data_IF_099876043347
#
_entry.id   IF_099876043347
#
_cell.length_a   1.000
_cell.length_b   1.000
_cell.length_c   1.000
_cell.angle_alpha   90.00
_cell.angle_beta   90.00
_cell.angle_gamma   90.00
#
_symmetry.space_group_name_H-M   'P 1'
#
loop_
_entity.id
_entity.type
_entity.pdbx_description
1 polymer ?
#
# COMPACT_ATOMS: atom_id res chain seq x y z
N UNK A 1 9.48 -12.70 -19.96
CA UNK A 1 8.91 -11.87 -18.70
C UNK A 1 7.18 -12.42 -18.20
N UNK A 2 7.20 -13.17 -16.83
CA UNK A 2 5.69 -13.63 -16.93
C UNK A 2 5.26 -12.16 -16.18
N UNK A 3 3.90 -12.19 -16.86
CA UNK A 3 3.40 -10.80 -16.76
C UNK A 3 2.30 -11.14 -15.35
N UNK A 4 1.67 -12.28 -15.58
CA UNK A 4 0.73 -12.52 -14.02
C UNK A 4 1.34 -12.79 -13.02
N UNK A 5 1.50 -13.07 -12.03
CA UNK A 5 2.18 -13.86 -10.39
C UNK A 5 1.48 -15.24 -10.76
N UNK A 6 2.34 -16.18 -10.41
CA UNK A 6 1.68 -17.44 -10.03
C UNK A 6 1.07 -17.60 -8.74
N UNK A 7 -0.05 -17.65 -8.86
CA UNK A 7 -0.78 -18.54 -7.44
C UNK A 7 -0.24 -18.82 -6.56
N UNK A 8 1.27 -19.84 -6.93
CA UNK A 8 1.73 -20.00 -6.04
C UNK A 8 2.96 -18.73 -4.97
N UNK A 9 3.22 -17.92 -5.74
CA UNK A 9 3.91 -16.51 -5.71
C UNK A 9 2.79 -15.82 -4.74
N UNK A 10 1.41 -15.77 -5.35
CA UNK A 10 1.01 -15.23 -4.19
C UNK A 10 0.62 -15.63 -2.95
N UNK A 11 0.54 -16.95 -2.43
CA UNK A 11 0.29 -17.93 -1.96
C UNK A 11 1.18 -17.78 -0.77
N UNK A 12 2.66 -17.50 -1.34
CA UNK A 12 3.75 -17.50 -0.58
C UNK A 12 3.78 -15.63 -0.03
N UNK A 13 3.46 -14.89 -0.50
CA UNK A 13 3.07 -13.33 0.16
C UNK A 13 2.36 -13.23 1.18
N UNK A 14 1.19 -13.91 0.79
CA UNK A 14 -0.11 -14.15 1.44
C UNK A 14 0.43 -15.00 3.15
N UNK A 15 1.30 -16.24 2.74
CA UNK A 15 1.73 -16.91 4.27
C UNK A 15 2.36 -15.76 5.22
N UNK A 16 3.53 -14.94 4.32
CA UNK A 16 4.16 -14.09 5.13
C UNK A 16 3.47 -13.15 5.47
N UNK A 17 2.48 -12.84 5.44
CA UNK A 17 2.21 -11.16 5.61
C UNK A 17 0.84 -12.06 7.03
N UNK A 18 0.30 -13.17 6.82
CA UNK A 18 -0.56 -13.86 7.72
C UNK A 18 0.32 -14.44 8.91
N UNK A 19 2.08 -14.77 8.50
CA UNK A 19 2.33 -15.47 9.76
C UNK A 19 3.14 -13.50 10.59
N UNK A 20 3.71 -12.63 9.91
CA UNK A 20 3.88 -11.58 10.75
C UNK A 20 2.85 -10.72 11.06
N UNK A 21 1.65 -10.83 10.83
CA UNK A 21 0.39 -10.29 11.31
C UNK A 21 -0.18 -11.31 12.89
N UNK A 22 0.15 -12.60 12.66
CA UNK A 22 -0.03 -12.98 13.93
C UNK A 22 1.32 -12.85 14.75
N UNK A 23 2.40 -12.45 14.36
CA UNK A 23 3.04 -12.00 15.63
C UNK A 23 2.63 -10.72 16.24
N UNK A 24 2.21 -9.48 15.16
CA UNK A 24 1.77 -8.52 15.91
C UNK A 24 1.14 -8.18 16.88
N UNK A 25 -0.21 -9.11 16.25
CA UNK A 25 -1.52 -9.46 17.67
C UNK A 25 -0.87 -10.70 18.37
N UNK A 26 0.42 -11.10 18.62
CA UNK A 26 1.01 -12.12 19.65
C UNK A 26 1.24 -10.85 20.93
N UNK A 27 2.26 -9.75 19.84
CA UNK A 27 2.78 -9.19 20.99
C UNK A 27 2.42 -7.69 21.75
N UNK A 28 1.05 -7.50 20.57
CA UNK A 28 0.58 -6.35 21.22
C UNK A 28 -1.15 -6.89 21.51
N UNK A 29 -1.21 -7.44 22.35
CA UNK A 29 -2.62 -7.92 22.72
C UNK A 29 -3.36 -6.99 24.05
N UNK A 30 -4.70 -7.26 24.11
CA UNK A 30 -5.26 -6.52 25.51
C UNK A 30 -4.79 -6.23 26.78
N UNK A 31 -3.56 -6.68 27.27
CA UNK A 31 -2.64 -7.21 28.19
C UNK A 31 -1.62 -6.52 28.02
N UNK A 32 -0.70 -5.97 26.67
CA UNK A 32 0.36 -5.27 26.24
C UNK A 32 0.10 -4.32 25.95
N UNK A 33 -1.01 -3.67 25.40
CA UNK A 33 -1.38 -2.08 24.77
C UNK A 33 -2.50 -1.80 25.65
N UNK A 34 -2.95 -0.83 26.64
CA UNK A 34 -4.18 -0.42 27.02
C UNK A 34 -4.24 1.13 26.45
N UNK A 35 -3.70 2.05 26.27
CA UNK A 35 -3.81 3.16 25.13
C UNK A 35 -3.74 2.90 24.13
N UNK A 36 -3.17 2.31 23.04
CA UNK A 36 -2.96 1.75 21.74
C UNK A 36 -3.87 0.34 21.31
N UNK A 37 -4.02 0.69 20.13
CA UNK A 37 -4.47 -0.71 19.20
C UNK A 37 -3.62 -0.77 18.22
N UNK A 38 -3.81 -1.51 17.33
CA UNK A 38 -3.00 -1.64 16.22
C UNK A 38 -3.25 -2.82 14.81
N UNK A 39 -2.69 -1.93 14.13
CA UNK A 39 -3.22 -2.86 11.88
C UNK A 39 -1.93 -3.00 11.76
N UNK A 40 -1.77 -4.44 11.32
CA UNK A 40 -1.00 -4.30 10.16
C UNK A 40 -1.64 -4.71 8.88
N UNK A 41 -1.47 -3.89 7.62
CA UNK A 41 -2.01 -3.57 6.38
C UNK A 41 -1.24 -3.86 5.23
N UNK A 42 -1.39 -4.59 4.70
CA UNK A 42 -1.07 -4.34 3.28
C UNK A 42 -1.06 -3.52 2.22
N UNK A 43 -0.59 -2.41 1.28
CA UNK A 43 -0.40 -1.84 0.05
C UNK A 43 -0.03 -2.35 -0.81
N UNK A 44 -0.26 -1.71 -2.09
CA UNK A 44 0.61 -1.46 -3.56
C UNK A 44 0.02 -2.62 -4.07
N UNK A 45 0.86 -3.07 -4.85
CA UNK A 45 0.89 -4.59 -5.84
C UNK A 45 -0.02 -5.65 -4.93
N UNK A 46 0.33 -5.79 -4.04
CA UNK A 46 -0.26 -7.14 -3.29
C UNK A 46 -1.58 -6.97 -2.89
N UNK A 47 -1.69 -5.55 -2.35
CA UNK A 47 -2.97 -5.38 -1.94
C UNK A 47 -4.24 -4.96 -3.36
N UNK A 48 -4.14 -4.75 -4.64
CA UNK A 48 -4.69 -4.20 -5.44
C UNK A 48 -4.50 -5.92 -6.30
N UNK A 49 -4.04 -7.04 -6.26
CA UNK A 49 -3.94 -8.02 -6.78
C UNK A 49 -3.14 -8.07 -8.08
N UNK A 50 -2.22 -7.69 -8.04
CA UNK A 50 -1.31 -7.81 -9.79
C UNK A 50 0.04 -7.73 -8.75
N UNK A 51 0.70 -8.44 -10.21
CA UNK A 51 2.51 -8.49 -9.89
C UNK A 51 3.21 -7.57 -9.38
N UNK A 52 3.92 -7.51 -8.04
CA UNK A 52 4.58 -7.11 -7.45
C UNK A 52 6.15 -7.94 -7.11
N UNK A 53 7.27 -6.94 -6.52
CA UNK A 53 8.60 -7.91 -6.75
C UNK A 53 8.11 -8.03 -5.31
N UNK A 54 7.75 -6.87 -4.17
CA UNK A 54 7.33 -6.69 -2.59
C UNK A 54 6.57 -6.80 -2.49
N UNK A 55 6.50 -6.98 -1.06
CA UNK A 55 5.15 -6.75 -0.09
C UNK A 55 5.02 -5.92 0.44
N UNK A 56 4.66 -5.00 0.31
CA UNK A 56 4.58 -3.34 1.06
C UNK A 56 3.35 -3.62 1.88
N UNK A 57 3.69 -3.40 3.30
CA UNK A 57 2.97 -3.14 4.13
C UNK A 57 3.29 -2.02 5.48
N UNK A 58 2.29 -1.91 6.28
CA UNK A 58 2.52 -1.23 7.35
C UNK A 58 1.77 -1.57 8.46
N UNK A 59 2.50 -1.26 9.52
CA UNK A 59 2.20 -1.46 10.69
C UNK A 59 1.86 -0.02 11.59
N UNK A 60 0.06 0.55 11.81
CA UNK A 60 -0.03 1.18 12.55
C UNK A 60 -0.46 0.94 13.62
N UNK A 61 -0.17 2.13 14.50
CA UNK A 61 -0.48 2.21 16.04
C UNK A 61 -1.04 3.14 16.22
N UNK A 62 -2.66 2.50 16.51
CA UNK A 62 -3.54 3.80 17.15
C UNK A 62 -4.01 4.51 18.21
N UNK A 63 -3.70 5.77 18.99
CA UNK A 63 -3.51 6.13 20.20
C UNK A 63 -5.22 6.34 20.43
N UNK A 64 -5.32 5.43 21.66
CA UNK A 64 -6.77 5.99 22.19
C UNK A 64 -6.71 7.06 23.18
N UNK A 65 -7.93 7.34 23.61
CA UNK A 65 -8.05 8.66 25.07
C UNK A 65 -7.98 7.85 25.71
N UNK A 66 -7.14 8.57 26.76
CA UNK A 66 -6.41 8.67 27.93
C UNK A 66 -7.67 7.47 28.93
N UNK A 67 -6.51 6.28 29.31
CA UNK A 67 -7.41 5.83 30.04
C UNK A 67 -6.33 5.49 31.99
N UNK A 68 -6.91 5.37 32.63
CA UNK A 68 -5.86 5.75 33.85
C UNK A 68 -4.73 4.48 34.47
N UNK A 69 -4.46 4.19 33.24
CA UNK A 69 -3.63 2.32 33.14
C UNK A 69 -2.84 2.80 31.43
N UNK A 70 -1.24 2.64 32.24
CA UNK A 70 -0.35 2.26 31.09
C UNK A 70 0.12 0.90 31.22
N UNK A 71 0.74 0.60 30.24
CA UNK A 71 1.49 -0.50 30.45
C UNK A 71 3.13 -0.20 29.98
N UNK A 72 4.17 -0.51 30.10
CA UNK A 72 5.64 -0.53 29.51
C UNK A 72 5.80 -0.09 28.50
N UNK A 73 4.66 -0.82 27.66
CA UNK A 73 4.68 -0.44 26.00
C UNK A 73 3.82 0.72 25.97
N UNK A 74 2.86 1.01 26.24
CA UNK A 74 1.83 2.29 26.31
C UNK A 74 3.35 3.45 26.65
N UNK A 75 3.77 3.40 27.84
CA UNK A 75 4.66 4.41 28.11
C UNK A 75 5.80 4.75 27.27
N UNK A 76 6.24 3.76 26.67
CA UNK A 76 7.54 3.71 25.49
C UNK A 76 6.75 4.44 23.95
N UNK A 77 5.73 3.91 23.90
CA UNK A 77 5.02 4.37 22.50
C UNK A 77 4.65 6.15 22.47
N UNK A 78 4.24 6.28 23.80
CA UNK A 78 4.08 7.77 23.93
C UNK A 78 4.94 8.57 23.79
N UNK A 79 6.26 8.49 24.20
CA UNK A 79 8.19 8.66 23.89
C UNK A 79 8.47 8.55 22.81
N UNK A 80 7.83 7.24 22.10
CA UNK A 80 8.70 7.23 20.16
C UNK A 80 7.68 7.74 19.82
N UNK A 81 6.46 8.13 19.61
CA UNK A 81 5.45 8.92 18.48
C UNK A 81 5.51 10.22 17.64
N UNK A 82 6.98 10.75 17.98
CA UNK A 82 7.37 11.97 17.65
C UNK A 82 8.67 11.62 16.73
N UNK A 83 8.97 10.55 17.06
CA UNK A 83 10.36 9.99 16.27
C UNK A 83 10.46 8.71 15.63
N UNK A 84 10.29 8.73 14.46
CA UNK A 84 9.71 7.60 13.47
C UNK A 84 11.44 6.71 13.51
N UNK A 85 12.50 6.90 13.70
CA UNK A 85 13.38 6.13 13.61
C UNK A 85 13.68 5.13 14.79
N UNK A 86 13.81 6.06 16.11
CA UNK A 86 13.47 5.27 17.17
C UNK A 86 12.62 4.51 17.43
N UNK A 87 10.53 5.06 17.17
CA UNK A 87 10.33 3.96 17.14
C UNK A 87 10.92 2.96 16.17
N UNK A 88 11.13 2.65 14.52
CA UNK A 88 11.48 1.83 13.90
C UNK A 88 12.03 1.22 14.67
N UNK A 89 13.46 1.65 15.24
CA UNK A 89 14.25 1.13 15.86
C UNK A 89 13.93 -0.07 16.98
N UNK A 90 12.80 0.23 17.72
CA UNK A 90 12.17 -0.50 18.71
C UNK A 90 10.96 -1.58 18.00
N UNK A 91 10.64 -1.46 17.02
CA UNK A 91 9.71 -2.60 16.49
C UNK A 91 10.51 -3.14 15.96
N UNK A 92 12.21 -2.90 15.39
CA UNK A 92 12.96 -3.81 14.84
C UNK A 92 13.07 -4.95 15.61
N UNK A 93 13.93 -4.24 17.11
CA UNK A 93 14.05 -5.29 18.46
C UNK A 93 13.11 -6.17 19.46
N UNK A 94 11.70 -5.52 19.10
CA UNK A 94 10.60 -6.52 19.39
C UNK A 94 10.75 -7.49 18.30
N UNK A 95 10.49 -7.38 17.01
CA UNK A 95 10.70 -8.46 16.06
C UNK A 95 11.55 -9.35 16.20
N UNK A 96 13.04 -9.32 16.17
CA UNK A 96 13.93 -10.14 16.74
C UNK A 96 13.70 -11.08 17.51
N UNK A 97 13.35 -10.55 18.82
CA UNK A 97 13.27 -11.18 19.92
C UNK A 97 11.93 -12.42 19.46
N UNK A 98 10.78 -12.23 18.93
CA UNK A 98 9.96 -13.27 18.17
C UNK A 98 10.20 -13.97 16.84
N UNK A 99 11.12 -13.34 16.08
CA UNK A 99 11.83 -13.84 14.76
C UNK A 99 12.34 -15.23 15.43
N UNK A 100 13.13 -14.66 15.92
CA UNK A 100 14.79 -15.70 17.07
C UNK A 100 13.83 -17.09 17.77
N UNK A 101 11.89 -16.92 18.07
CA UNK A 101 11.46 -18.11 17.92
C UNK A 101 10.88 -18.40 17.15
N UNK A 102 10.27 -17.98 16.37
CA UNK A 102 8.92 -18.57 15.53
C UNK A 102 9.41 -18.69 13.87
N UNK A 103 9.96 -17.60 13.67
CA UNK A 103 10.34 -17.45 12.34
C UNK A 103 11.91 -17.34 12.08
N UNK A 104 12.51 -17.78 13.00
CA UNK A 104 14.18 -18.00 12.24
C UNK A 104 15.04 -18.76 11.73
N UNK A 105 13.87 -19.72 11.26
CA UNK A 105 14.54 -20.04 10.13
C UNK A 105 13.91 -20.38 8.33
N UNK A 106 12.80 -18.85 8.83
CA UNK A 106 12.44 -18.47 7.45
C UNK A 106 12.90 -17.38 7.04
N UNK A 107 13.77 -16.37 8.03
CA UNK A 107 14.25 -15.48 7.55
C UNK A 107 16.03 -15.51 7.33
N UNK A 108 15.93 -15.11 6.00
CA UNK A 108 17.39 -14.57 5.34
C UNK A 108 18.43 -13.43 6.02
N UNK A 109 17.80 -12.10 6.07
CA UNK A 109 17.72 -11.37 6.71
C UNK A 109 16.95 -10.36 6.84
N UNK A 110 16.76 -9.34 7.79
CA UNK A 110 16.20 -7.98 7.97
C UNK A 110 17.44 -7.27 7.95
N UNK A 111 16.91 -5.90 7.32
CA UNK A 111 17.29 -4.70 7.75
C UNK A 111 16.55 -3.32 7.59
N UNK A 112 16.94 -2.16 8.44
CA UNK A 112 16.54 -0.74 8.64
C UNK A 112 16.75 -0.43 7.21
N UNK A 113 15.99 0.05 6.30
CA UNK A 113 16.28 1.47 4.99
C UNK A 113 16.36 2.81 6.06
N UNK A 114 17.04 3.22 6.07
CA UNK A 114 17.45 5.22 6.37
C UNK A 114 16.63 5.94 5.06
N UNK A 115 15.65 6.23 4.96
CA UNK A 115 14.85 7.15 4.16
C UNK A 115 13.89 7.91 5.13
N UNK A 116 13.45 9.03 4.16
CA UNK A 116 12.56 10.45 4.90
C UNK A 116 11.35 9.44 5.85
N UNK A 117 11.25 8.35 5.64
CA UNK A 117 10.30 7.62 6.50
C UNK A 117 11.21 6.32 6.82
N UNK A 118 11.63 5.95 7.90
CA UNK A 118 12.37 4.70 8.00
C UNK A 118 11.97 3.40 7.62
N UNK A 119 12.33 2.36 7.04
CA UNK A 119 11.65 1.53 6.38
C UNK A 119 12.14 -0.23 7.04
N UNK A 120 11.35 -1.63 7.62
CA UNK A 120 12.16 -2.51 8.18
C UNK A 120 12.03 -3.13 6.82
N UNK A 121 13.02 -3.47 5.74
CA UNK A 121 12.73 -4.88 5.49
C UNK A 121 13.25 -6.55 5.22
N UNK A 122 12.41 -7.06 5.28
CA UNK A 122 12.69 -8.91 5.59
C UNK A 122 12.72 -9.84 4.28
N UNK A 123 13.90 -10.21 4.21
CA UNK A 123 14.34 -11.26 3.27
C UNK A 123 13.55 -12.67 3.68
N UNK A 124 12.96 -13.23 3.53
CA UNK A 124 12.63 -14.80 3.46
C UNK A 124 13.31 -15.72 2.79
N UNK A 125 13.72 -16.47 2.93
CA UNK A 125 14.15 -18.03 2.34
C UNK A 125 13.66 -18.23 1.08
N UNK A 126 12.22 -18.13 0.43
CA UNK A 126 11.66 -18.17 -0.36
C UNK A 126 11.45 -16.97 -1.10
N UNK A 127 12.77 -16.14 -0.88
CA UNK A 127 12.90 -14.67 -1.86
C UNK A 127 11.60 -13.86 -1.53
N UNK A 128 10.25 -13.97 -0.76
CA UNK A 128 10.10 -12.93 -0.80
C UNK A 128 10.61 -12.13 0.25
N UNK A 129 10.50 -10.66 0.10
CA UNK A 129 10.51 -9.48 0.31
C UNK A 129 9.28 -8.99 0.85
N UNK A 130 9.72 -8.47 2.14
CA UNK A 130 8.23 -7.70 3.02
C UNK A 130 8.83 -6.31 3.26
N UNK A 131 8.68 -5.28 2.61
CA UNK A 131 8.84 -3.91 3.37
C UNK A 131 7.68 -3.86 4.52
N UNK A 132 8.09 -3.12 5.81
CA UNK A 132 6.94 -2.55 6.48
C UNK A 132 7.27 -1.16 7.13
N UNK A 133 6.60 -0.37 6.97
CA UNK A 133 6.74 1.38 7.32
C UNK A 133 5.80 0.85 8.92
N UNK A 134 6.35 1.75 9.69
CA UNK A 134 5.84 1.79 11.27
C UNK A 134 5.52 3.14 11.59
N UNK A 135 4.37 3.83 11.63
CA UNK A 135 3.72 4.76 11.88
C UNK A 135 2.68 4.69 13.98
N UNK A 136 3.11 5.66 14.22
CA UNK A 136 1.82 5.67 15.63
C UNK A 136 1.29 6.72 15.06
N UNK A 137 -0.17 7.09 14.88
CA UNK A 137 -1.16 7.85 14.37
C UNK A 137 -2.13 8.32 16.26
N UNK A 138 -2.08 9.70 16.04
CA UNK A 138 -2.65 10.75 17.43
C UNK A 138 -3.59 11.15 17.13
N UNK A 139 -4.43 11.31 18.42
CA UNK A 139 -5.75 11.79 17.97
C UNK A 139 -5.53 13.34 18.23
N UNK A 140 -4.74 14.02 18.03
CA UNK A 140 -4.43 15.05 18.22
C UNK A 140 -5.47 16.64 17.40
N UNK A 141 -6.46 16.63 17.61
CA UNK A 141 -7.52 17.44 16.31
C UNK A 141 -6.96 19.24 16.22
N UNK A 142 -5.40 19.20 16.92
CA UNK A 142 -5.00 20.58 16.56
C UNK A 142 -3.97 20.69 14.93
N UNK A 143 -3.78 18.96 14.36
CA UNK A 143 -3.40 19.38 13.38
C UNK A 143 -3.54 19.50 12.20
N UNK A 144 -5.21 20.22 12.08
CA UNK A 144 -6.05 20.13 11.03
C UNK A 144 -6.36 21.78 11.09
N UNK A 145 -5.42 22.67 11.88
CA UNK A 145 -5.43 24.06 11.68
C UNK A 145 -4.29 24.90 11.06
N UNK A 146 -3.18 24.37 11.25
CA UNK A 146 -1.90 24.60 10.05
C UNK A 146 -2.16 24.47 9.39
N UNK A 147 -2.99 25.05 7.99
CA UNK A 147 -2.65 24.92 6.38
C UNK A 147 -1.43 25.26 5.74
N UNK A 148 -0.73 25.48 6.74
CA UNK A 148 0.92 25.71 5.85
C UNK A 148 1.56 25.08 6.28
N UNK A 149 1.75 24.25 6.62
CA UNK A 149 2.59 23.15 7.09
C UNK A 149 1.79 21.95 6.91
N UNK A 150 1.07 21.66 5.82
CA UNK A 150 0.68 20.33 5.18
C UNK A 150 1.46 19.21 4.64
N UNK A 151 3.01 19.74 4.81
CA UNK A 151 4.24 18.68 4.51
C UNK A 151 5.09 18.28 5.42
N UNK A 152 4.51 19.13 6.64
CA UNK A 152 5.16 18.85 7.79
C UNK A 152 4.98 17.39 8.37
N UNK A 153 3.28 17.20 8.68
CA UNK A 153 2.14 16.33 9.47
C UNK A 153 2.07 15.28 8.97
N UNK A 154 2.17 14.94 7.95
CA UNK A 154 1.29 14.03 6.72
C UNK A 154 2.15 13.01 7.22
N UNK A 155 1.47 11.86 7.64
CA UNK A 155 1.86 10.54 8.14
C UNK A 155 1.62 10.02 6.33
N UNK A 156 2.51 9.53 5.94
CA UNK A 156 3.10 9.38 4.44
C UNK A 156 2.73 7.84 4.12
N UNK A 157 3.17 7.03 4.97
CA UNK A 157 2.93 5.72 5.25
C UNK A 157 1.36 5.34 4.78
N UNK A 158 0.54 6.10 5.98
CA UNK A 158 -1.04 5.84 5.58
C UNK A 158 -1.44 6.10 4.38
N UNK A 159 -1.23 7.37 3.74
CA UNK A 159 -1.55 7.73 2.60
C UNK A 159 -1.21 6.56 1.59
N UNK A 160 -0.41 5.60 1.46
CA UNK A 160 0.09 4.81 0.68
C UNK A 160 -1.21 3.65 0.37
N UNK A 161 -1.54 3.26 2.16
CA UNK A 161 -2.78 2.49 2.17
C UNK A 161 -4.04 3.21 1.81
N UNK A 162 -4.74 4.42 2.13
CA UNK A 162 -5.55 5.12 1.75
C UNK A 162 -5.60 5.38 0.12
N UNK A 163 -5.05 5.61 -0.28
CA UNK A 163 -4.58 5.48 -2.04
C UNK A 163 -5.23 4.57 -2.73
N UNK A 164 -4.09 3.24 -2.28
CA UNK A 164 -4.49 1.82 -2.43
C UNK A 164 -6.13 1.68 -2.78
N UNK A 165 -6.40 1.57 -0.66
CA UNK A 165 -7.63 1.31 -0.72
C UNK A 165 -9.34 2.34 -1.24
N UNK A 166 -8.49 3.43 -1.47
CA UNK A 166 -9.31 4.25 -2.60
C UNK A 166 -9.39 4.05 -3.68
N UNK A 167 -8.69 3.69 -4.20
CA UNK A 167 -8.17 3.28 -5.79
C UNK A 167 -9.19 2.07 -5.86
N UNK A 168 -8.97 1.39 -5.40
CA UNK A 168 -9.75 -0.19 -4.82
C UNK A 168 -11.22 -0.21 -5.30
N UNK A 169 -11.05 0.38 -4.03
CA UNK A 169 -13.17 0.22 -3.63
C UNK A 169 -13.66 1.03 -4.90
N UNK A 170 -13.19 2.02 -5.47
CA UNK A 170 -13.87 2.94 -6.88
C UNK A 170 -13.66 2.45 -8.20
N UNK A 171 -12.87 1.15 -8.52
CA UNK A 171 -12.51 1.00 -9.88
C UNK A 171 -13.39 -0.02 -10.24
N UNK A 172 -13.62 0.34 -11.36
CA UNK A 172 -14.67 -0.12 -12.23
C UNK A 172 -13.92 -1.99 -12.90
N UNK A 173 -15.00 -2.68 -12.47
CA UNK A 173 -14.89 -4.47 -12.46
C UNK A 173 -13.52 -4.55 -12.35
N UNK A 174 -12.75 -4.88 -11.14
CA UNK A 174 -11.20 -4.69 -10.87
C UNK A 174 -10.86 -5.84 -11.54
N UNK A 175 -11.32 -6.39 -11.97
CA UNK A 175 -10.45 -8.34 -12.56
C UNK A 175 -10.09 -7.59 -13.92
N UNK A 176 -10.68 -6.89 -15.09
CA UNK A 176 -10.25 -6.08 -16.11
C UNK A 176 -9.47 -5.07 -15.73
N UNK A 177 -9.45 -4.21 -14.47
CA UNK A 177 -8.83 -3.38 -14.12
C UNK A 177 -7.41 -3.63 -14.00
N UNK A 178 -6.86 -5.00 -13.31
CA UNK A 178 -5.68 -5.61 -12.72
C UNK A 178 -5.35 -6.27 -14.05
N UNK A 179 -5.83 -7.09 -15.31
CA UNK A 179 -5.52 -7.37 -16.24
C UNK A 179 -4.72 -5.90 -17.04
N UNK A 180 -5.87 -4.75 -17.21
CA UNK A 180 -5.01 -3.45 -17.93
C UNK A 180 -3.97 -2.71 -17.54
N UNK A 181 -3.48 -2.80 -15.79
CA UNK A 181 -2.64 -1.90 -15.02
C UNK A 181 -1.50 -3.34 -15.35
N UNK A 182 -2.03 -4.68 -15.42
CA UNK A 182 -0.50 -5.39 -15.61
C UNK A 182 -0.09 -5.04 -16.69
N UNK A 183 -0.69 -5.10 -18.00
CA UNK A 183 -0.18 -5.38 -18.90
C UNK A 183 0.09 -3.84 -19.46
N UNK A 184 -0.38 -2.74 -19.02
CA UNK A 184 0.28 -1.10 -19.16
C UNK A 184 1.35 -1.07 -18.05
N UNK A 185 1.61 -1.88 -17.14
CA UNK A 185 3.41 -1.59 -16.49
C UNK A 185 4.24 -2.38 -16.91
N UNK A 186 3.88 -3.65 -17.66
CA UNK A 186 4.48 -4.44 -18.45
C UNK A 186 5.06 -3.65 -19.68
N UNK A 187 4.40 -3.10 -20.37
CA UNK A 187 4.49 -2.29 -21.54
C UNK A 187 5.77 -1.53 -21.02
N UNK A 188 5.25 -0.02 -19.97
CA UNK A 188 6.05 0.96 -19.59
C UNK A 188 7.27 0.80 -18.96
N UNK A 189 7.57 -0.87 -18.14
CA UNK A 189 9.03 -1.05 -17.45
C UNK A 189 9.42 -1.74 -19.01
N UNK A 190 8.69 -1.76 -19.76
CA UNK A 190 9.60 -2.57 -21.22
C UNK A 190 10.29 -1.16 -22.07
N UNK A 191 9.73 -0.28 -22.21
CA UNK A 191 9.82 0.72 -22.58
C UNK A 191 10.60 2.11 -22.03
N UNK A 192 10.96 1.61 -20.81
CA UNK A 192 11.59 2.55 -20.02
C UNK A 192 11.15 3.49 -19.36
N UNK A 193 9.71 3.51 -19.07
CA UNK A 193 8.52 4.95 -18.58
C UNK A 193 8.26 4.54 -17.10
N UNK A 194 9.06 3.52 -15.98
CA UNK A 194 8.48 3.39 -15.30
C UNK A 194 9.37 3.48 -14.46
N UNK A 195 8.54 4.44 -12.99
CA UNK A 195 10.48 4.65 -11.88
C UNK A 195 9.64 5.70 -11.84
N UNK A 196 9.37 6.36 -10.48
CA UNK A 196 9.69 7.47 -9.77
C UNK A 196 10.51 8.09 -9.61
N UNK A 197 12.15 7.25 -9.43
CA UNK A 197 13.64 7.94 -9.03
C UNK A 197 13.60 8.24 -10.51
N UNK A 198 13.18 8.17 -11.23
CA UNK A 198 13.28 8.95 -12.96
C UNK A 198 13.31 9.70 -13.76
N UNK A 199 11.91 10.12 -12.62
CA UNK A 199 10.84 11.40 -13.28
C UNK A 199 10.01 10.86 -13.87
N UNK A 200 9.99 9.47 -14.19
CA UNK A 200 8.60 8.91 -14.77
C UNK A 200 7.61 8.56 -13.66
N UNK A 201 6.27 8.33 -14.44
CA UNK A 201 5.10 7.53 -13.60
C UNK A 201 5.30 6.46 -12.86
N UNK A 202 4.87 6.73 -11.21
CA UNK A 202 5.03 5.33 -10.05
C UNK A 202 4.14 4.31 -10.83
N UNK A 203 4.47 3.49 -10.16
CA UNK A 203 3.46 1.68 -10.17
C UNK A 203 1.81 2.60 -9.54
N UNK A 204 1.51 3.71 -9.15
CA UNK A 204 0.33 3.93 -8.42
C UNK A 204 -0.03 5.41 -9.31
N UNK A 205 0.74 6.10 -10.18
CA UNK A 205 0.38 6.69 -11.23
C UNK A 205 -0.61 6.46 -12.61
N UNK A 206 0.24 4.79 -12.81
CA UNK A 206 -0.36 4.26 -13.60
C UNK A 206 -1.72 3.41 -13.64
N UNK A 207 -1.85 2.96 -12.32
CA UNK A 207 -2.87 2.59 -11.63
C UNK A 207 -3.78 3.68 -11.91
N UNK A 208 -3.89 4.99 -11.51
CA UNK A 208 -4.79 6.25 -11.43
C UNK A 208 -5.47 6.36 -12.88
N UNK A 209 -4.47 5.73 -13.90
CA UNK A 209 -4.43 6.30 -15.17
C UNK A 209 -5.25 5.00 -16.19
N UNK A 210 -5.03 3.69 -15.21
CA UNK A 210 -6.11 2.45 -15.95
C UNK A 210 -7.67 2.14 -15.44
N UNK A 211 -7.25 2.91 -14.24
CA UNK A 211 -8.59 3.30 -13.35
C UNK A 211 -9.84 4.33 -13.99
N UNK A 212 -9.03 5.08 -14.35
CA UNK A 212 -9.82 5.92 -15.11
C UNK A 212 -10.19 5.97 -16.76
N UNK A 213 -9.24 4.53 -17.57
CA UNK A 213 -10.05 4.11 -18.67
C UNK A 213 -11.06 2.88 -18.26
N UNK A 214 -10.93 2.36 -17.32
CA UNK A 214 -11.87 1.54 -16.75
C UNK A 214 -13.14 2.40 -16.65
N UNK A 215 -13.19 3.24 -15.91
CA UNK A 215 -14.26 4.18 -16.07
C UNK A 215 -14.85 4.63 -16.90
N UNK A 216 -14.21 5.17 -17.90
CA UNK A 216 -14.60 6.06 -19.22
C UNK A 216 -15.36 4.82 -20.44
N UNK A 217 -14.65 3.83 -20.35
CA UNK A 217 -14.79 2.59 -21.57
C UNK A 217 -15.59 1.41 -21.22
N UNK A 218 -15.78 1.57 -19.84
CA UNK A 218 -16.42 0.08 -19.78
C UNK A 218 -18.00 0.36 -19.04
N UNK A 219 -18.46 -0.42 -19.59
CA UNK A 219 -20.54 -0.05 -19.51
C UNK A 219 -20.59 -0.74 -17.99
N UNK A 220 -21.62 -0.12 -17.60
CA UNK A 220 -22.11 -0.68 -15.86
C UNK A 220 -22.26 -2.09 -16.13
N UNK A 221 -22.73 -2.72 -17.16
CA UNK A 221 -23.24 -4.16 -17.70
C UNK A 221 -21.55 -5.32 -17.50
N UNK A 222 -20.76 -4.24 -18.31
CA UNK A 222 -19.30 -5.38 -18.23
C UNK A 222 -18.82 -4.82 -17.34
N UNK A 223 -19.46 -4.10 -16.24
CA UNK A 223 -18.63 -3.81 -14.93
C UNK A 223 -18.81 -4.80 -13.87
N UNK A 224 -20.43 -5.86 -14.06
CA UNK A 224 -21.09 -6.42 -12.87
C UNK A 224 -20.76 -8.17 -13.97
N UNK A 225 -20.18 -8.47 -15.14
CA UNK A 225 -19.86 -9.22 -15.70
C UNK A 225 -18.77 -9.74 -15.09
N UNK A 226 -18.49 -11.22 -14.84
CA UNK A 226 -17.15 -12.02 -14.97
C UNK A 226 -16.19 -11.53 -16.14
N UNK A 227 -14.53 -11.82 -15.79
CA UNK A 227 -13.35 -11.96 -16.75
C UNK A 227 -13.97 -12.74 -18.05
N UNK A 228 -14.41 -13.94 -17.82
CA UNK A 228 -14.53 -15.05 -18.52
C UNK A 228 -15.69 -14.58 -20.04
N UNK A 229 -16.35 -13.41 -19.69
CA UNK A 229 -17.51 -12.73 -20.91
C UNK A 229 -16.79 -11.80 -21.41
N UNK A 230 -15.32 -11.04 -20.98
CA UNK A 230 -14.72 -10.28 -21.70
C UNK A 230 -14.13 -10.81 -23.00
N UNK A 231 -13.77 -10.52 -23.91
CA UNK A 231 -13.26 -10.68 -25.15
C UNK A 231 -11.43 -10.23 -24.81
N UNK A 232 -10.96 -10.73 -25.90
CA UNK A 232 -9.31 -10.70 -26.01
C UNK A 232 -9.80 -9.51 -26.71
N UNK A 233 -11.10 -9.28 -27.87
CA UNK A 233 -10.40 -7.92 -28.94
C UNK A 233 -11.19 -6.84 -28.15
N UNK A 234 -12.13 -7.37 -26.73
CA UNK A 234 -12.44 -5.97 -25.96
C UNK A 234 -11.33 -5.56 -25.31
N UNK A 235 -10.55 -6.17 -24.74
CA UNK A 235 -9.31 -5.72 -23.84
C UNK A 235 -8.51 -5.33 -24.68
N UNK A 236 -8.37 -5.18 -25.93
CA UNK A 236 -7.03 -4.74 -26.73
C UNK A 236 -7.65 -3.29 -27.15
N UNK A 237 -9.09 -3.72 -27.52
CA UNK A 237 -9.77 -2.37 -26.99
C UNK A 237 -9.15 -1.20 -26.57
N UNK A 238 -9.84 -1.84 -25.34
CA UNK A 238 -9.57 -1.35 -23.93
C UNK A 238 -7.67 -0.15 -23.91
N UNK A 239 -6.91 -1.48 -24.07
CA UNK A 239 -5.67 -1.24 -24.35
C UNK A 239 -5.14 0.17 -25.38
N UNK A 240 -5.99 0.02 -26.53
CA UNK A 240 -6.28 0.89 -27.40
C UNK A 240 -6.47 2.09 -26.98
N UNK A 241 -7.57 2.52 -26.15
CA UNK A 241 -8.36 3.40 -25.82
C UNK A 241 -7.34 4.45 -24.51
N UNK A 242 -6.99 3.40 -24.16
CA UNK A 242 -5.62 4.16 -22.77
C UNK A 242 -4.84 5.16 -23.81
N UNK A 243 -3.40 4.10 -24.58
CA UNK A 243 -2.99 5.00 -25.68
C UNK A 243 -3.45 6.39 -26.16
N UNK A 244 -4.74 6.31 -26.88
CA UNK A 244 -5.10 6.91 -27.72
C UNK A 244 -5.71 7.89 -26.54
N UNK A 245 -6.05 8.08 -25.76
CA UNK A 245 -6.80 8.72 -24.29
C UNK A 245 -5.50 9.77 -23.94
N UNK A 246 -4.50 8.46 -23.37
CA UNK A 246 -3.51 9.95 -22.89
C UNK A 246 -2.40 10.41 -23.75
N UNK A 247 -2.17 10.00 -24.58
CA UNK A 247 -1.25 10.41 -25.91
C UNK A 247 -2.30 12.21 -26.66
N UNK A 248 -3.57 12.18 -26.10
CA UNK A 248 -4.22 13.37 -26.81
C UNK A 248 -4.63 14.32 -25.63
N UNK A 249 -4.05 13.63 -24.19
CA UNK A 249 -4.46 14.58 -22.78
C UNK A 249 -3.58 15.86 -22.98
N UNK A 250 -4.15 17.18 -22.51
CA UNK A 250 -3.27 18.13 -22.58
C UNK A 250 -2.97 18.31 -21.28
N UNK A 251 -1.94 17.61 -20.95
CA UNK A 251 -0.69 17.50 -19.55
C UNK A 251 -0.21 19.06 -19.08
N UNK A 252 0.00 19.92 -20.38
CA UNK A 252 0.74 21.20 -20.28
C UNK A 252 -0.74 22.20 -19.23
N UNK A 253 -2.13 22.00 -19.71
CA UNK A 253 -2.78 23.33 -18.92
C UNK A 253 -3.73 22.58 -17.74
N UNK A 254 -4.04 21.21 -18.01
CA UNK A 254 -4.65 20.14 -17.30
C UNK A 254 -3.77 19.47 -16.48
N UNK A 255 -4.91 19.53 -15.26
CA UNK A 255 -4.03 18.40 -14.13
C UNK A 255 -5.36 17.43 -13.78
N UNK A 256 -4.16 16.26 -14.51
CA UNK A 256 -5.06 14.64 -14.61
C UNK A 256 -6.05 14.26 -12.98
N UNK A 257 -7.04 14.33 -13.21
CA UNK A 257 -7.71 13.97 -11.76
C UNK A 257 -8.95 12.23 -12.14
N UNK A 258 -8.87 11.77 -10.97
CA UNK A 258 -9.73 10.25 -11.41
C UNK A 258 -11.26 10.55 -11.13
N UNK A 259 -11.15 11.24 -10.30
CA UNK A 259 -12.85 11.94 -9.80
C UNK A 259 -12.90 13.49 -9.90
N UNK A 260 -14.04 13.86 -10.41
CA UNK A 260 -14.02 15.29 -10.84
C UNK A 260 -14.37 16.23 -9.38
N UNK A 261 -14.16 17.20 -9.71
CA UNK A 261 -14.25 17.71 -7.85
C UNK A 261 -15.75 18.06 -6.98
N UNK A 262 -16.65 17.07 -7.99
CA UNK A 262 -18.01 17.71 -7.23
C UNK A 262 -18.19 16.24 -6.42
N UNK A 263 -17.05 15.19 -6.77
CA UNK A 263 -17.14 13.81 -5.62
C UNK A 263 -16.88 14.26 -4.39
N UNK A 264 -18.23 14.92 -3.55
CA UNK A 264 -17.78 15.33 -2.22
C UNK A 264 -17.67 13.80 -1.56
N UNK A 265 -17.03 13.51 -0.53
CA UNK A 265 -17.02 12.01 -0.10
C UNK A 265 -18.39 12.43 0.58
N UNK A 266 -19.30 11.18 1.04
CA UNK A 266 -20.61 11.01 1.79
C UNK A 266 -19.56 10.69 2.92
N UNK A 267 -19.60 11.20 3.26
CA UNK A 267 -19.16 10.78 5.22
C UNK A 267 -20.32 9.64 5.81
#
# INVERSE_FOLDING_TARGET
MNLYETSESYKRKQDKFDKLSSCFEQMFNQDTLYCFTHSFLPYGSFRIGINGEDLDTIFVLHELKSRNKETSFDETFHQLKHNSTALTNHIVNLLITQIEGNLKNEIVYYRKIEALFPIILILFNDQTKVEIFVQIKTNNTQDVQDNSNLYSNIHKPMIGVHETEYLFVHVRSPPIFQHLLTYIRAWAQRVGLYGRAYGYLSGYSWAILCAHICHTFLSPIKSLSSIEHFSIDEFFSLVQQFFTTFAKFNWLSQSFRLYPKSYKQKT
#
